data_IF_142651994050
#
_entry.id   IF_142651994050
#
_cell.length_a   1.000
_cell.length_b   1.000
_cell.length_c   1.000
_cell.angle_alpha   90.00
_cell.angle_beta   90.00
_cell.angle_gamma   90.00
#
_symmetry.space_group_name_H-M   'P 1'
#
loop_
_entity.id
_entity.type
_entity.pdbx_description
1 polymer ?
#
# COMPACT_ATOMS: atom_id res chain seq x y z
N UNK A 1 25.09 -46.02 -39.56
CA UNK A 1 25.03 -46.94 -40.36
C UNK A 1 24.05 -48.23 -39.55
N UNK A 2 23.34 -48.82 -40.45
CA UNK A 2 22.99 -50.49 -39.85
C UNK A 2 23.26 -50.98 -38.84
N UNK A 3 22.26 -51.99 -37.96
CA UNK A 3 20.58 -52.10 -38.63
C UNK A 3 20.50 -53.44 -38.60
N UNK A 4 20.46 -54.25 -38.15
CA UNK A 4 20.09 -55.70 -38.27
C UNK A 4 19.75 -56.44 -36.98
N UNK A 5 18.27 -56.98 -36.99
CA UNK A 5 18.09 -58.24 -37.18
C UNK A 5 18.32 -59.30 -36.30
N UNK A 6 17.05 -60.45 -35.89
CA UNK A 6 15.84 -60.24 -35.33
C UNK A 6 15.42 -61.64 -35.28
N UNK A 7 14.30 -61.65 -34.82
CA UNK A 7 13.68 -63.03 -35.28
C UNK A 7 13.75 -64.16 -34.14
N UNK A 8 12.84 -65.39 -33.93
CA UNK A 8 11.41 -65.89 -33.71
C UNK A 8 10.94 -66.83 -32.97
N UNK A 9 9.55 -66.59 -32.68
CA UNK A 9 8.74 -67.40 -31.96
C UNK A 9 9.56 -68.76 -30.95
N UNK A 10 8.50 -69.27 -29.94
CA UNK A 10 7.09 -69.27 -29.68
C UNK A 10 6.62 -70.24 -28.98
N UNK A 11 5.53 -70.00 -27.65
CA UNK A 11 4.52 -70.41 -27.66
C UNK A 11 3.61 -70.11 -26.54
N UNK A 12 2.06 -70.34 -26.60
CA UNK A 12 1.17 -70.09 -26.11
C UNK A 12 0.76 -70.33 -24.68
N UNK A 13 0.45 -69.78 -23.66
CA UNK A 13 -1.40 -70.10 -23.50
C UNK A 13 -2.02 -69.21 -22.39
N UNK A 14 -3.02 -68.79 -22.07
CA UNK A 14 -4.30 -68.08 -21.69
C UNK A 14 -3.71 -67.29 -20.65
N UNK A 15 -4.74 -66.55 -20.33
CA UNK A 15 -5.76 -65.77 -20.56
C UNK A 15 -6.26 -65.05 -19.60
N UNK A 16 -7.44 -63.55 -19.86
CA UNK A 16 -7.84 -62.45 -19.14
C UNK A 16 -7.13 -61.59 -18.13
N UNK A 17 -7.33 -60.40 -18.85
CA UNK A 17 -7.84 -59.24 -18.37
C UNK A 17 -9.31 -59.03 -18.17
N UNK A 18 -9.75 -58.67 -16.82
CA UNK A 18 -9.92 -56.89 -16.64
C UNK A 18 -9.91 -56.24 -15.15
N UNK A 19 -10.36 -55.32 -14.90
CA UNK A 19 -10.69 -53.95 -15.81
C UNK A 19 -9.76 -52.88 -14.78
N UNK A 20 -10.90 -51.73 -14.78
CA UNK A 20 -9.86 -50.04 -14.18
C UNK A 20 -11.72 -50.03 -12.84
N UNK A 21 -11.42 -49.06 -11.95
CA UNK A 21 -12.22 -49.29 -10.81
C UNK A 21 -13.27 -47.71 -11.16
N UNK A 22 -14.32 -47.98 -10.78
CA UNK A 22 -15.27 -46.90 -11.01
C UNK A 22 -15.83 -45.72 -10.46
N UNK A 23 -16.09 -44.29 -10.73
CA UNK A 23 -16.89 -42.96 -10.24
C UNK A 23 -17.86 -43.60 -9.57
N UNK A 24 -18.13 -43.13 -8.61
CA UNK A 24 -19.22 -43.16 -7.62
C UNK A 24 -20.61 -41.83 -7.41
N UNK A 25 -21.64 -41.80 -8.27
CA UNK A 25 -22.36 -41.00 -8.03
C UNK A 25 -23.97 -41.01 -6.85
N UNK A 26 -24.49 -40.14 -7.16
CA UNK A 26 -25.39 -39.47 -5.60
C UNK A 26 -26.54 -40.62 -5.87
N UNK A 27 -26.89 -40.33 -4.89
CA UNK A 27 -28.31 -41.19 -4.38
C UNK A 27 -29.10 -40.06 -3.33
N UNK A 28 -30.57 -39.79 -3.81
CA UNK A 28 -31.69 -38.97 -2.91
C UNK A 28 -31.97 -39.65 -1.74
N UNK A 29 -32.37 -39.39 -0.95
CA UNK A 29 -33.79 -39.68 -0.33
C UNK A 29 -35.01 -38.20 0.09
N UNK A 30 -35.77 -39.02 0.05
CA UNK A 30 -37.51 -38.01 0.18
C UNK A 30 -37.71 -37.92 1.46
N UNK A 31 -37.76 -36.92 1.98
CA UNK A 31 -38.96 -36.50 3.23
C UNK A 31 -39.81 -35.60 2.55
N UNK A 32 -40.68 -35.48 3.75
CA UNK A 32 -42.08 -34.50 2.89
C UNK A 32 -42.34 -33.19 4.00
N UNK A 33 -43.21 -32.27 3.43
CA UNK A 33 -43.90 -31.84 3.87
C UNK A 33 -44.30 -31.81 5.63
N UNK A 34 -43.74 -30.25 6.44
CA UNK A 34 -45.21 -29.97 7.01
C UNK A 34 -45.03 -28.25 7.03
N UNK A 35 -45.84 -27.25 6.76
CA UNK A 35 -45.59 -26.21 7.63
C UNK A 35 -46.57 -25.68 8.32
N UNK A 36 -46.32 -24.62 8.97
CA UNK A 36 -47.33 -23.58 9.30
C UNK A 36 -47.06 -21.88 8.59
N UNK A 37 -47.68 -21.45 8.15
CA UNK A 37 -48.13 -19.80 8.06
C UNK A 37 -48.47 -19.27 9.14
N UNK A 38 -47.59 -18.30 9.76
CA UNK A 38 -48.22 -16.94 10.25
C UNK A 38 -47.91 -15.68 10.17
N UNK A 39 -48.14 -14.91 9.73
CA UNK A 39 -48.05 -13.11 9.06
C UNK A 39 -48.09 -12.74 10.51
N UNK A 40 -47.16 -11.29 10.47
CA UNK A 40 -47.24 -10.25 10.60
C UNK A 40 -45.98 -8.57 11.10
N UNK A 41 -45.87 -8.19 10.08
CA UNK A 41 -45.96 -6.73 10.40
C UNK A 41 -44.56 -6.46 11.08
N UNK A 42 -44.05 -5.35 10.48
CA UNK A 42 -43.31 -4.09 11.18
C UNK A 42 -42.12 -4.85 12.13
N UNK A 43 -40.54 -4.32 12.11
CA UNK A 43 -40.79 -2.60 11.95
C UNK A 43 -39.29 -2.29 11.14
N UNK A 44 -39.12 -0.95 10.80
CA UNK A 44 -37.65 -0.56 10.34
C UNK A 44 -36.59 -0.23 10.98
N UNK A 45 -35.85 -1.05 11.34
CA UNK A 45 -34.52 -1.17 11.56
C UNK A 45 -33.36 -0.38 10.89
N UNK A 46 -32.83 0.58 11.16
CA UNK A 46 -31.49 1.46 10.76
C UNK A 46 -30.60 0.90 10.91
N UNK A 47 -29.57 0.68 10.00
CA UNK A 47 -28.10 0.13 10.68
C UNK A 47 -27.21 1.30 11.09
N UNK A 48 -27.03 1.35 12.42
CA UNK A 48 -25.68 2.71 12.57
C UNK A 48 -24.58 2.45 12.00
N UNK A 49 -24.02 3.48 11.54
CA UNK A 49 -22.62 3.87 10.84
C UNK A 49 -21.88 3.25 12.09
N UNK A 50 -20.67 2.55 11.62
CA UNK A 50 -19.63 2.03 12.92
C UNK A 50 -18.82 3.52 12.55
N UNK A 51 -18.80 4.75 13.15
CA UNK A 51 -18.09 5.21 13.40
C UNK A 51 -17.14 5.11 14.85
N UNK A 52 -15.91 4.04 15.32
CA UNK A 52 -15.84 3.56 16.05
C UNK A 52 -14.35 3.51 16.29
N UNK A 53 -13.66 5.09 16.04
CA UNK A 53 -12.45 4.88 16.43
C UNK A 53 -11.65 6.32 17.21
N UNK A 54 -12.55 7.27 17.93
CA UNK A 54 -12.53 8.54 18.52
C UNK A 54 -13.13 8.24 19.82
N UNK A 55 -12.17 8.10 20.68
CA UNK A 55 -12.05 8.15 22.15
C UNK A 55 -10.64 8.73 23.11
N UNK A 56 -10.59 10.07 22.81
CA UNK A 56 -9.40 10.32 23.72
C UNK A 56 -9.52 10.61 24.99
N UNK A 57 -8.57 9.75 25.61
CA UNK A 57 -8.53 9.38 27.48
C UNK A 57 -7.85 10.64 27.55
N UNK A 58 -8.15 11.99 28.11
CA UNK A 58 -7.56 13.05 29.27
C UNK A 58 -7.10 12.45 30.04
N UNK A 59 -6.16 11.96 30.41
CA UNK A 59 -5.95 11.72 32.51
C UNK A 59 -4.80 12.80 32.53
N UNK A 60 -5.00 13.34 33.78
CA UNK A 60 -4.06 14.65 34.18
C UNK A 60 -2.68 14.15 34.95
N UNK A 61 -1.92 15.12 34.77
CA UNK A 61 -0.99 15.52 36.01
C UNK A 61 -1.43 16.69 36.28
N UNK A 62 -1.03 16.79 37.89
CA UNK A 62 -1.32 18.07 38.81
C UNK A 62 -0.04 18.79 38.91
N UNK A 63 -0.44 20.41 39.33
CA UNK A 63 -0.24 21.49 40.25
C UNK A 63 0.25 22.78 39.45
N UNK A 64 -0.62 23.59 40.38
CA UNK A 64 -0.37 24.96 41.11
C UNK A 64 -1.80 25.58 41.54
N UNK A 65 -1.97 26.21 42.11
CA UNK A 65 -3.04 27.41 43.02
C UNK A 65 -2.80 28.74 41.92
N UNK A 66 -3.51 29.64 41.29
CA UNK A 66 -4.93 29.73 42.79
C UNK A 66 -6.08 30.50 41.80
N UNK A 67 -7.11 30.60 43.00
CA UNK A 67 -8.01 31.87 42.94
C UNK A 67 -9.45 32.14 41.33
N UNK A 68 -10.53 31.95 41.70
CA UNK A 68 -11.60 32.86 40.65
C UNK A 68 -11.78 34.17 42.06
N UNK A 69 -13.43 34.41 41.44
CA UNK A 69 -14.62 34.06 40.95
C UNK A 69 -15.38 34.63 39.49
N UNK A 70 -15.89 34.12 39.56
CA UNK A 70 -17.48 34.02 38.94
C UNK A 70 -18.29 35.52 37.98
N UNK A 71 -18.98 34.46 36.78
CA UNK A 71 -20.37 34.88 36.93
C UNK A 71 -20.83 34.19 35.30
N UNK A 72 -21.59 33.16 35.57
CA UNK A 72 -23.06 33.63 35.13
C UNK A 72 -22.86 34.76 33.55
N UNK A 73 -24.32 34.38 32.92
CA UNK A 73 -25.20 33.79 32.66
C UNK A 73 -25.92 33.63 31.45
N UNK A 74 -26.40 31.94 31.24
CA UNK A 74 -27.72 31.88 30.21
C UNK A 74 -28.14 32.20 28.70
N UNK A 75 -28.51 31.81 27.85
CA UNK A 75 -29.70 31.58 27.05
C UNK A 75 -29.08 32.91 25.67
N UNK A 76 -29.78 33.03 24.37
CA UNK A 76 -30.49 32.50 23.75
C UNK A 76 -30.13 32.15 22.42
N UNK A 77 -31.19 31.85 21.57
CA UNK A 77 -31.06 31.00 19.71
C UNK A 77 -31.61 32.66 18.88
N UNK A 78 -30.71 32.77 18.00
CA UNK A 78 -31.02 33.15 16.43
C UNK A 78 -30.12 32.90 15.52
N UNK A 79 -30.90 32.58 14.13
CA UNK A 79 -30.26 32.93 13.05
C UNK A 79 -30.66 34.42 12.08
N UNK A 80 -29.48 34.61 11.70
CA UNK A 80 -29.87 35.93 10.74
C UNK A 80 -30.46 35.66 9.29
N UNK A 81 -31.10 36.44 8.90
CA UNK A 81 -31.46 36.16 7.54
C UNK A 81 -30.63 36.22 5.66
N UNK A 82 -31.38 35.96 4.69
CA UNK A 82 -30.99 36.37 3.60
C UNK A 82 -31.99 37.06 2.94
N UNK A 83 -30.63 38.52 2.78
CA UNK A 83 -31.12 39.73 2.04
C UNK A 83 -30.87 39.33 0.44
N UNK A 84 -31.54 39.75 -0.17
CA UNK A 84 -31.99 39.69 -2.06
C UNK A 84 -31.74 40.97 -2.55
N UNK A 85 -30.71 41.33 -3.16
CA UNK A 85 -30.25 42.62 -4.42
C UNK A 85 -30.19 41.88 -5.42
N UNK A 86 -31.25 42.70 -6.42
CA UNK A 86 -31.61 42.17 -7.62
C UNK A 86 -30.51 43.32 -8.95
N UNK A 87 -30.00 42.56 -9.85
CA UNK A 87 -29.42 43.08 -10.47
C UNK A 87 -30.57 43.48 -12.10
N UNK A 88 -29.68 44.69 -12.73
CA UNK A 88 -29.82 45.67 -13.81
C UNK A 88 -28.95 45.71 -14.87
N UNK A 89 -28.65 45.95 -15.71
CA UNK A 89 -27.91 45.54 -17.07
C UNK A 89 -27.65 47.18 -17.43
N UNK A 90 -26.15 47.11 -17.73
CA UNK A 90 -25.79 48.21 -18.83
C UNK A 90 -25.26 47.65 -19.58
N UNK A 91 -25.06 48.41 -21.38
CA UNK A 91 -24.98 48.64 -22.66
C UNK A 91 -23.59 47.74 -23.08
N UNK A 92 -23.38 47.52 -23.86
CA UNK A 92 -22.13 47.25 -25.05
C UNK A 92 -21.68 48.36 -25.39
N UNK A 93 -20.13 48.07 -25.92
CA UNK A 93 -19.79 48.88 -26.99
C UNK A 93 -18.00 48.52 -27.27
N UNK A 94 -17.86 48.67 -28.51
CA UNK A 94 -16.73 47.77 -29.40
C UNK A 94 -16.13 49.15 -30.08
N UNK A 95 -14.45 48.62 -29.72
CA UNK A 95 -13.56 49.18 -31.04
C UNK A 95 -12.93 48.59 -31.91
N UNK A 96 -12.57 47.77 -33.26
CA UNK A 96 -11.68 46.98 -33.84
C UNK A 96 -10.57 48.70 -33.72
N UNK A 97 -9.33 47.85 -34.21
CA UNK A 97 -8.15 48.07 -35.18
C UNK A 97 -6.88 47.36 -35.42
N UNK A 98 -6.41 46.66 -36.73
CA UNK A 98 -5.21 46.54 -37.05
C UNK A 98 -4.43 45.41 -37.11
N UNK A 99 -3.50 45.43 -37.47
CA UNK A 99 -2.95 44.02 -37.87
C UNK A 99 -1.36 43.64 -38.08
N UNK A 100 -0.43 43.31 -37.64
CA UNK A 100 0.56 42.32 -38.45
C UNK A 100 1.60 43.88 -38.42
N UNK A 101 3.35 43.18 -38.03
CA UNK A 101 3.52 41.37 -38.66
C UNK A 101 4.35 41.15 -37.32
N UNK A 102 4.85 39.51 -37.63
CA UNK A 102 5.03 39.04 -36.92
C UNK A 102 6.73 39.13 -36.66
N UNK A 103 7.27 38.67 -34.94
CA UNK A 103 8.42 38.20 -34.80
C UNK A 103 7.96 36.53 -34.39
N UNK A 104 9.27 35.79 -34.55
CA UNK A 104 9.60 34.60 -34.83
C UNK A 104 10.31 34.68 -33.18
N UNK A 105 10.18 34.44 -31.89
CA UNK A 105 10.77 33.60 -30.77
C UNK A 105 10.58 32.41 -30.90
N UNK A 106 11.62 31.69 -31.07
CA UNK A 106 12.04 30.39 -30.35
C UNK A 106 12.68 30.41 -29.35
N UNK A 107 11.00 30.63 -28.48
CA UNK A 107 10.90 30.10 -27.16
C UNK A 107 12.43 28.68 -26.15
N UNK A 108 13.27 28.90 -26.20
CA UNK A 108 14.59 28.38 -25.41
C UNK A 108 14.25 28.19 -23.95
N UNK A 109 12.80 27.32 -24.15
CA UNK A 109 12.68 26.94 -22.43
C UNK A 109 14.30 26.39 -21.44
N UNK A 110 14.98 27.22 -21.40
CA UNK A 110 16.10 27.18 -20.01
C UNK A 110 15.23 26.99 -19.09
N UNK A 111 14.93 25.19 -18.95
CA UNK A 111 14.97 24.43 -17.35
C UNK A 111 15.85 24.83 -16.38
N UNK A 112 15.53 25.42 -15.18
CA UNK A 112 16.16 25.66 -13.81
C UNK A 112 17.18 24.68 -13.78
N UNK A 113 18.94 24.80 -13.94
CA UNK A 113 19.63 23.52 -14.02
C UNK A 113 19.84 22.82 -13.06
N UNK A 114 19.18 23.29 -11.64
CA UNK A 114 19.19 22.39 -10.75
C UNK A 114 17.77 21.32 -10.65
N UNK A 115 16.85 21.24 -11.52
CA UNK A 115 15.46 20.52 -11.61
C UNK A 115 16.24 19.69 -13.01
N UNK A 116 17.46 19.89 -13.64
CA UNK A 116 18.01 18.75 -14.73
C UNK A 116 18.96 18.32 -13.66
N UNK A 117 19.91 18.54 -13.05
CA UNK A 117 20.60 17.71 -12.15
C UNK A 117 19.52 17.13 -11.59
N UNK A 118 18.65 16.96 -10.16
CA UNK A 118 18.37 16.28 -9.94
C UNK A 118 17.16 14.91 -10.55
N UNK A 119 16.77 15.51 -11.85
CA UNK A 119 16.11 14.46 -12.54
C UNK A 119 16.92 13.60 -13.32
N UNK A 120 18.37 14.02 -13.96
CA UNK A 120 19.29 13.27 -14.50
C UNK A 120 19.74 12.30 -13.30
N UNK A 121 20.08 12.62 -11.91
CA UNK A 121 20.45 11.74 -10.60
C UNK A 121 19.02 10.83 -10.43
N UNK A 122 17.88 10.97 -10.32
CA UNK A 122 16.73 10.41 -10.65
C UNK A 122 17.12 9.38 -11.58
N UNK A 123 16.85 9.45 -12.70
CA UNK A 123 17.16 8.75 -13.84
C UNK A 123 18.32 7.56 -13.56
N UNK A 124 19.85 8.10 -13.08
CA UNK A 124 20.74 7.82 -12.95
C UNK A 124 20.48 6.17 -11.95
N UNK A 125 19.85 6.86 -10.36
CA UNK A 125 19.67 5.84 -9.40
C UNK A 125 18.12 4.61 -9.88
N UNK A 126 17.52 5.30 -10.53
CA UNK A 126 16.61 4.30 -11.33
C UNK A 126 17.39 3.02 -12.27
N UNK A 127 17.90 4.05 -13.09
CA UNK A 127 19.02 2.78 -13.92
C UNK A 127 19.99 1.52 -13.31
N UNK A 128 20.40 2.32 -12.26
CA UNK A 128 21.63 1.63 -12.24
C UNK A 128 20.81 0.68 -10.58
N UNK A 129 19.43 0.46 -10.13
CA UNK A 129 18.70 0.04 -8.89
C UNK A 129 17.67 -0.95 -9.80
N UNK A 130 17.47 -0.62 -11.13
CA UNK A 130 16.23 -1.73 -12.09
C UNK A 130 16.80 -2.83 -12.44
N UNK A 131 15.92 -4.12 -11.73
CA UNK A 131 15.65 -5.54 -12.70
C UNK A 131 15.47 -5.32 -14.07
N UNK A 132 16.34 -6.19 -14.82
CA UNK A 132 16.04 -6.33 -16.49
C UNK A 132 14.48 -6.01 -17.35
N UNK A 133 13.48 -6.36 -16.42
CA UNK A 133 12.22 -5.70 -16.27
C UNK A 133 11.43 -4.38 -16.44
N UNK A 134 13.05 -3.80 -16.04
CA UNK A 134 12.36 -2.07 -15.31
C UNK A 134 11.82 -2.46 -14.11
N UNK A 135 11.60 -3.20 -13.13
CA UNK A 135 11.10 -2.84 -11.77
C UNK A 135 12.11 -2.73 -10.89
N UNK A 136 11.96 -1.46 -10.04
CA UNK A 136 12.53 -1.53 -8.76
C UNK A 136 11.84 -1.22 -7.49
N UNK A 137 12.53 -1.65 -6.64
CA UNK A 137 11.95 -1.26 -4.99
C UNK A 137 12.33 -0.52 -4.94
N UNK A 138 10.75 0.54 -3.56
CA UNK A 138 11.34 2.27 -3.40
C UNK A 138 11.12 1.68 -2.11
N UNK A 139 11.34 2.32 -0.95
CA UNK A 139 11.21 2.59 0.29
C UNK A 139 11.25 4.49 0.43
N UNK A 140 10.40 4.61 1.43
CA UNK A 140 10.63 6.57 1.97
C UNK A 140 10.90 6.24 3.46
N UNK A 141 11.48 7.18 3.58
CA UNK A 141 12.39 7.21 5.23
C UNK A 141 12.50 8.88 5.48
N UNK A 142 12.35 8.72 6.42
CA UNK A 142 12.87 10.08 6.94
C UNK A 142 13.98 9.74 9.06
N UNK A 143 14.75 10.77 8.84
CA UNK A 143 15.09 10.74 10.14
C UNK A 143 15.18 9.83 11.41
N UNK A 144 14.19 9.95 11.82
CA UNK A 144 12.98 9.07 12.83
C UNK A 144 13.20 7.68 12.80
N UNK A 145 12.76 7.19 11.34
CA UNK A 145 13.30 5.75 11.31
C UNK A 145 14.70 5.36 11.11
N UNK A 146 15.59 5.66 10.85
CA UNK A 146 16.77 5.95 10.03
C UNK A 146 17.58 5.96 11.42
N UNK A 147 17.84 5.92 12.54
CA UNK A 147 18.45 6.02 14.00
C UNK A 147 19.27 4.23 14.14
N UNK A 148 20.24 4.54 14.52
CA UNK A 148 20.74 3.49 14.76
C UNK A 148 19.87 2.12 15.63
N UNK A 149 20.01 0.75 14.89
CA UNK A 149 19.14 -0.15 15.61
C UNK A 149 17.76 -0.13 15.38
N UNK A 150 17.05 0.83 14.98
CA UNK A 150 15.89 1.45 14.94
C UNK A 150 15.23 0.23 13.25
N UNK A 151 13.93 0.74 12.84
CA UNK A 151 13.27 0.38 11.59
C UNK A 151 14.03 -0.17 10.61
N UNK A 152 14.98 1.06 9.86
CA UNK A 152 15.23 0.76 8.94
C UNK A 152 16.66 -0.06 8.94
N UNK A 153 17.43 -0.82 10.10
CA UNK A 153 18.14 -1.72 10.18
C UNK A 153 17.71 -2.93 10.78
N UNK A 154 16.67 -3.04 10.66
CA UNK A 154 15.82 -3.79 11.14
C UNK A 154 15.07 -4.59 9.76
N UNK A 155 14.85 -3.73 8.66
CA UNK A 155 14.09 -3.63 7.44
C UNK A 155 15.21 -4.47 6.52
N UNK A 156 16.60 -3.93 6.40
CA UNK A 156 17.79 -4.37 5.88
C UNK A 156 17.98 -5.72 6.63
N UNK A 157 18.07 -5.98 7.77
CA UNK A 157 18.36 -7.16 8.11
C UNK A 157 17.58 -8.26 7.69
N UNK A 158 15.76 -7.79 7.56
CA UNK A 158 14.94 -8.54 6.97
C UNK A 158 15.31 -9.32 5.62
N UNK A 159 15.63 -8.46 4.85
CA UNK A 159 15.97 -8.60 3.21
C UNK A 159 17.13 -10.12 3.59
N UNK A 160 18.13 -9.58 4.23
CA UNK A 160 19.28 -10.46 4.35
C UNK A 160 19.34 -11.90 4.95
N UNK A 161 17.88 -11.95 6.04
CA UNK A 161 17.37 -13.21 6.47
C UNK A 161 16.47 -14.26 5.98
N UNK A 162 15.56 -13.20 5.07
CA UNK A 162 14.58 -13.99 4.09
C UNK A 162 14.85 -14.75 2.95
N UNK A 163 13.95 -15.72 2.46
CA UNK A 163 14.53 -16.60 1.72
C UNK A 163 13.93 -16.50 0.40
N UNK A 164 15.71 -16.00 -0.70
CA UNK A 164 15.97 -15.88 -1.54
C UNK A 164 15.77 -13.79 -1.95
N UNK A 165 15.63 -12.77 -0.55
CA UNK A 165 15.30 -11.66 -0.76
C UNK A 165 16.34 -10.65 -0.77
N UNK A 166 17.95 -11.81 -0.19
CA UNK A 166 19.01 -10.58 0.25
C UNK A 166 19.51 -10.18 -1.37
N UNK A 167 19.29 -10.90 -2.15
CA UNK A 167 19.55 -9.85 -4.07
C UNK A 167 18.83 -8.80 -4.17
N UNK A 168 17.68 -8.85 -3.88
CA UNK A 168 16.02 -7.80 -3.82
C UNK A 168 17.20 -6.36 -3.32
N UNK A 169 17.87 -6.25 -2.47
CA UNK A 169 18.32 -5.24 -2.06
C UNK A 169 19.00 -4.87 -3.22
N UNK A 170 19.92 -5.28 -4.38
CA UNK A 170 20.36 -4.48 -5.07
C UNK A 170 19.36 -3.81 -6.29
N UNK A 171 18.31 -3.89 -5.83
CA UNK A 171 17.19 -3.20 -6.40
C UNK A 171 16.25 -2.49 -5.67
N UNK A 172 16.60 -2.47 -4.50
CA UNK A 172 16.45 -1.48 -3.33
C UNK A 172 16.31 -0.13 -3.82
N UNK A 173 15.38 1.07 -3.92
CA UNK A 173 15.87 2.35 -4.12
C UNK A 173 15.16 2.81 -2.63
N UNK A 174 16.32 3.85 -1.87
CA UNK A 174 15.70 4.54 -0.60
C UNK A 174 15.60 5.99 -0.66
N UNK A 175 14.70 6.07 -0.49
CA UNK A 175 13.88 7.47 -0.83
C UNK A 175 13.99 8.36 0.56
N UNK A 176 14.73 9.27 0.97
CA UNK A 176 15.41 10.15 1.85
C UNK A 176 14.45 11.72 1.63
N UNK A 177 13.22 11.47 2.59
CA UNK A 177 12.58 13.30 2.88
C UNK A 177 13.69 14.27 3.34
N UNK A 178 14.88 13.76 3.99
CA UNK A 178 15.26 14.58 4.99
C UNK A 178 16.83 14.78 4.75
N UNK A 179 18.01 15.20 5.21
CA UNK A 179 19.46 15.40 4.69
C UNK A 179 19.97 14.09 5.99
N UNK A 180 19.29 14.04 6.97
CA UNK A 180 20.41 12.94 7.91
C UNK A 180 19.64 11.53 7.74
N UNK A 181 18.24 11.36 7.23
CA UNK A 181 18.28 10.05 6.64
C UNK A 181 18.96 10.07 5.33
N UNK A 182 19.12 11.01 4.16
CA UNK A 182 19.96 10.81 3.68
C UNK A 182 21.41 10.55 3.36
N UNK A 183 22.45 10.72 4.50
CA UNK A 183 23.54 10.65 5.22
C UNK A 183 23.38 9.27 5.47
N UNK A 184 22.81 9.15 6.29
CA UNK A 184 22.54 7.60 6.73
C UNK A 184 22.00 6.48 5.80
N UNK A 185 21.41 6.36 4.82
CA UNK A 185 21.05 5.64 3.79
C UNK A 185 22.53 5.70 3.03
N UNK A 186 23.35 6.85 2.79
CA UNK A 186 24.66 6.51 2.03
C UNK A 186 25.73 5.70 2.52
N UNK A 187 25.90 5.59 3.99
CA UNK A 187 26.74 4.55 5.28
C UNK A 187 25.94 2.92 4.91
N UNK A 188 24.54 2.83 4.36
CA UNK A 188 23.97 1.46 4.79
C UNK A 188 23.72 0.72 3.03
N UNK A 189 23.17 1.74 2.12
CA UNK A 189 22.84 1.61 0.74
C UNK A 189 23.56 1.99 -0.28
N UNK A 190 23.57 1.46 -1.54
CA UNK A 190 24.34 2.09 -2.67
C UNK A 190 23.16 2.79 -3.39
N UNK A 191 21.93 2.78 -3.20
CA UNK A 191 20.35 3.70 -4.47
C UNK A 191 20.27 4.63 -3.12
N UNK A 192 20.69 5.42 -2.79
CA UNK A 192 19.67 6.77 -2.14
C UNK A 192 19.63 8.09 -2.90
N UNK A 193 18.77 8.24 -2.93
CA UNK A 193 17.61 9.54 -3.26
C UNK A 193 17.29 10.35 -2.50
N UNK A 194 17.25 11.51 -2.60
CA UNK A 194 17.01 12.65 -1.77
C UNK A 194 15.61 13.56 -2.24
N UNK A 195 14.13 13.18 -2.11
CA UNK A 195 12.84 13.70 -1.76
C UNK A 195 13.00 15.13 -1.17
N UNK A 196 13.22 16.11 -1.90
CA UNK A 196 13.30 17.63 -1.53
C UNK A 196 11.95 18.22 -1.26
N UNK A 197 10.99 18.25 -0.41
CA UNK A 197 9.61 19.31 -0.19
C UNK A 197 10.00 20.32 0.14
N UNK A 198 9.52 21.23 -1.22
CA UNK A 198 9.52 23.22 -0.90
C UNK A 198 9.08 23.47 1.13
N UNK A 199 9.79 23.66 1.71
CA UNK A 199 9.00 24.91 2.86
C UNK A 199 8.97 23.52 4.05
N UNK A 200 9.40 22.36 4.20
CA UNK A 200 9.27 21.54 4.83
C UNK A 200 10.66 20.50 5.37
N UNK A 201 10.96 20.71 6.68
CA UNK A 201 11.69 19.93 7.62
C UNK A 201 11.09 18.57 8.09
N UNK A 202 11.32 17.60 7.05
CA UNK A 202 11.33 16.00 7.87
C UNK A 202 12.18 15.61 8.71
N UNK A 203 12.85 16.50 9.10
CA UNK A 203 14.26 16.12 10.20
C UNK A 203 13.78 15.53 11.49
N UNK A 204 12.28 15.58 12.04
CA UNK A 204 11.77 14.92 13.07
C UNK A 204 10.95 14.15 12.98
N UNK A 205 10.47 13.52 14.28
CA UNK A 205 9.33 12.14 14.27
C UNK A 205 8.03 13.16 13.69
N UNK A 206 7.74 12.69 12.67
CA UNK A 206 6.22 13.16 11.96
C UNK A 206 4.61 12.53 12.84
N UNK A 207 4.15 13.35 13.17
CA UNK A 207 3.53 12.93 13.97
C UNK A 207 2.00 12.52 13.01
N UNK A 208 1.51 11.55 13.26
CA UNK A 208 0.28 10.83 12.48
C UNK A 208 -0.88 11.86 12.42
N UNK A 209 -1.46 12.01 10.72
CA UNK A 209 -2.09 12.85 10.61
C UNK A 209 -1.93 14.17 10.43
N UNK A 210 -0.70 14.62 10.54
CA UNK A 210 0.11 16.63 11.20
C UNK A 210 -0.26 16.53 9.71
N UNK A 211 -0.12 18.41 9.37
CA UNK A 211 0.00 18.72 7.73
C UNK A 211 1.15 18.40 7.18
N UNK A 212 2.49 17.96 8.17
CA UNK A 212 3.61 17.75 7.20
C UNK A 212 3.40 16.42 6.92
N UNK A 213 2.67 15.50 7.59
CA UNK A 213 2.41 14.23 7.74
C UNK A 213 1.75 13.78 6.17
N UNK A 214 0.34 14.58 6.20
CA UNK A 214 -0.25 14.80 4.61
C UNK A 214 1.01 15.09 3.85
N UNK A 215 1.36 16.27 3.59
CA UNK A 215 2.36 16.66 2.43
C UNK A 215 3.77 15.57 2.14
N UNK A 216 4.01 14.57 3.40
CA UNK A 216 5.06 13.77 3.33
C UNK A 216 4.75 12.63 2.02
N UNK A 217 3.06 12.41 2.83
CA UNK A 217 2.55 11.06 2.32
C UNK A 217 1.83 11.61 0.57
N UNK A 218 1.76 12.67 0.54
CA UNK A 218 1.46 12.95 -0.77
C UNK A 218 2.72 13.39 -2.26
N UNK A 219 3.90 13.64 -0.70
CA UNK A 219 4.69 13.88 -2.16
C UNK A 219 5.49 12.37 -2.49
N UNK A 220 5.07 11.37 -1.51
CA UNK A 220 5.61 9.89 -2.31
C UNK A 220 4.38 9.72 -3.06
N UNK A 221 3.34 9.84 -3.31
CA UNK A 221 2.57 9.89 -4.41
C UNK A 221 2.92 10.11 -5.25
N UNK A 222 3.64 11.32 -5.55
CA UNK A 222 3.63 12.21 -6.45
C UNK A 222 5.10 11.68 -6.68
N UNK A 223 6.43 11.25 -6.02
CA UNK A 223 7.15 10.43 -6.75
C UNK A 223 6.68 9.73 -7.29
N UNK A 224 6.25 8.70 -6.62
CA UNK A 224 6.15 7.69 -7.48
C UNK A 224 5.34 7.59 -9.10
N UNK A 225 4.29 8.91 -8.69
CA UNK A 225 3.66 8.82 -10.51
C UNK A 225 4.86 9.73 -11.90
N UNK A 226 5.94 10.14 -10.72
CA UNK A 226 7.16 10.91 -11.38
C UNK A 226 8.74 8.79 -12.20
N UNK A 227 8.25 8.25 -11.07
CA UNK A 227 8.55 7.05 -11.33
C UNK A 227 8.33 5.78 -12.49
N UNK A 228 6.79 6.07 -12.57
CA UNK A 228 6.02 5.40 -13.86
C UNK A 228 6.20 6.15 -14.74
N UNK A 229 5.73 7.60 -14.79
CA UNK A 229 6.18 8.45 -16.21
C UNK A 229 7.69 8.13 -16.90
N UNK A 230 9.20 7.90 -16.42
CA UNK A 230 10.11 7.17 -16.64
C UNK A 230 10.23 6.20 -17.32
N UNK A 231 9.10 5.60 -17.30
CA UNK A 231 8.87 3.94 -18.04
C UNK A 231 9.39 2.60 -16.46
N UNK A 232 9.66 2.64 -15.44
CA UNK A 232 10.22 2.18 -14.49
C UNK A 232 8.54 1.52 -13.46
N UNK A 233 8.58 0.26 -13.50
CA UNK A 233 7.36 -0.29 -12.68
C UNK A 233 8.37 0.03 -11.49
N UNK A 234 7.25 -0.50 -10.37
CA UNK A 234 7.95 -0.58 -9.06
C UNK A 234 6.89 -1.41 -7.72
N UNK A 235 8.07 -1.88 -6.68
CA UNK A 235 7.35 -2.06 -5.51
C UNK A 235 7.42 -1.16 -4.75
N UNK A 236 6.61 -0.57 -4.02
CA UNK A 236 6.80 0.54 -3.01
C UNK A 236 6.17 -0.58 -1.85
N UNK A 237 7.02 -0.40 -0.40
CA UNK A 237 7.37 -0.82 0.96
C UNK A 237 8.01 0.30 1.55
N UNK A 238 6.70 0.04 2.89
CA UNK A 238 7.16 1.05 4.15
C UNK A 238 7.99 0.60 4.82
N UNK A 239 9.05 1.29 5.30
CA UNK A 239 10.57 0.52 6.25
C UNK A 239 10.26 -0.28 7.46
N UNK A 240 8.92 -0.94 7.87
CA UNK A 240 8.70 -0.89 8.96
C UNK A 240 7.57 -2.81 8.40
N UNK A 241 8.07 -3.12 7.57
CA UNK A 241 7.64 -4.26 6.48
C UNK A 241 9.08 -5.31 6.47
N UNK A 242 8.72 -6.34 6.91
CA UNK A 242 9.66 -7.56 7.31
C UNK A 242 9.69 -8.32 5.55
N UNK A 243 10.61 -8.42 5.35
CA UNK A 243 10.40 -9.29 4.16
C UNK A 243 10.95 -10.82 4.02
N UNK A 244 10.04 -12.13 4.22
CA UNK A 244 10.24 -12.96 3.95
C UNK A 244 10.90 -13.75 2.93
N UNK A 245 10.02 -13.50 1.83
CA UNK A 245 10.25 -14.47 0.37
C UNK A 245 10.27 -13.32 -0.67
N UNK A 246 10.40 -13.71 -1.78
CA UNK A 246 10.61 -12.83 -3.07
C UNK A 246 9.11 -12.84 -3.66
N UNK A 247 8.48 -11.93 -3.76
CA UNK A 247 7.06 -11.62 -3.91
C UNK A 247 6.55 -11.87 -5.30
N UNK A 248 7.86 -11.58 -6.03
CA UNK A 248 7.29 -11.66 -7.67
C UNK A 248 6.35 -13.16 -8.30
N UNK A 249 7.06 -14.29 -7.37
CA UNK A 249 5.50 -15.24 -8.12
C UNK A 249 4.46 -15.53 -7.54
N UNK A 250 3.91 -14.36 -6.68
CA UNK A 250 2.40 -14.27 -5.61
C UNK A 250 2.02 -13.43 -6.59
N UNK A 251 2.31 -12.18 -7.51
CA UNK A 251 2.02 -10.96 -8.14
C UNK A 251 0.49 -11.46 -9.19
N UNK A 252 -0.16 -10.83 -9.54
CA UNK A 252 -0.93 -10.97 -10.12
C UNK A 252 -0.68 -10.67 -11.76
N UNK A 253 0.02 -11.86 -12.67
CA UNK A 253 0.27 -10.93 -14.20
C UNK A 253 -0.82 -10.07 -14.82
N UNK A 254 -2.09 -10.18 -15.11
CA UNK A 254 -2.98 -9.52 -15.14
C UNK A 254 -3.34 -8.14 -14.81
N UNK A 255 -2.81 -7.58 -13.48
CA UNK A 255 -2.89 -6.67 -13.05
C UNK A 255 -2.03 -5.61 -13.50
N UNK A 256 -2.60 -4.36 -13.61
CA UNK A 256 -2.03 -2.94 -13.80
C UNK A 256 -1.48 -2.41 -12.12
N UNK A 257 -2.34 -2.32 -11.26
CA UNK A 257 -2.08 -2.17 -9.83
C UNK A 257 -2.18 -2.83 -8.80
N UNK A 258 -1.30 -3.72 -7.87
CA UNK A 258 -1.42 -4.34 -6.88
C UNK A 258 -1.06 -3.99 -5.15
N UNK A 259 -2.09 -4.30 -4.33
CA UNK A 259 -2.08 -3.23 -3.16
C UNK A 259 -2.26 -4.23 -1.82
N UNK A 260 -1.47 -4.17 -0.88
CA UNK A 260 -1.55 -5.07 0.52
C UNK A 260 -2.86 -4.53 1.00
N UNK A 261 -3.66 -5.15 1.52
CA UNK A 261 -4.77 -5.21 2.84
C UNK A 261 -4.58 -4.95 4.43
N UNK A 262 -5.57 -4.51 4.82
CA UNK A 262 -5.48 -4.42 6.33
C UNK A 262 -6.53 -5.43 6.77
N UNK A 263 -7.22 -5.55 5.37
CA UNK A 263 -8.28 -6.60 5.71
C UNK A 263 -9.03 -7.46 4.65
N UNK A 264 -8.64 -8.27 4.32
CA UNK A 264 -9.05 -8.93 2.94
C UNK A 264 -10.25 -10.13 2.73
N UNK A 265 -11.11 -9.66 1.63
CA UNK A 265 -12.43 -10.29 1.97
C UNK A 265 -12.51 -11.11 0.68
N UNK A 266 -11.36 -12.15 0.92
CA UNK A 266 -11.17 -13.14 0.09
C UNK A 266 -11.35 -13.44 -1.40
N UNK A 267 -11.59 -12.43 -2.17
CA UNK A 267 -11.53 -12.24 -3.59
C UNK A 267 -10.58 -10.87 -3.71
N UNK A 268 -9.37 -11.04 -4.56
CA UNK A 268 -8.62 -9.77 -4.77
C UNK A 268 -8.58 -9.35 -6.16
N UNK A 269 -10.27 -9.17 -6.70
CA UNK A 269 -11.00 -8.22 -7.25
C UNK A 269 -12.20 -7.29 -6.84
N UNK A 270 -12.37 -7.51 -5.50
CA UNK A 270 -13.02 -7.16 -5.23
C UNK A 270 -12.78 -5.16 -4.10
N UNK A 271 -13.35 -4.53 -5.07
CA UNK A 271 -13.21 -3.11 -4.32
C UNK A 271 -13.71 -3.01 -3.32
N UNK A 272 -13.90 -3.90 -2.55
CA UNK A 272 -14.60 -3.69 -0.84
C UNK A 272 -13.60 -3.98 0.06
N UNK A 273 -12.46 -4.73 -0.56
CA UNK A 273 -10.96 -5.18 0.17
C UNK A 273 -10.36 -3.47 0.76
N UNK A 274 -10.02 -3.61 1.99
CA UNK A 274 -9.59 -2.30 2.73
C UNK A 274 -7.78 -2.44 2.23
N UNK A 275 -7.58 -1.32 1.15
CA UNK A 275 -5.99 -1.60 0.62
C UNK A 275 -5.29 -0.93 1.68
N UNK A 276 -4.08 -0.89 2.15
CA UNK A 276 -2.93 -0.74 3.19
C UNK A 276 -1.98 -0.34 1.70
N UNK A 277 -1.76 0.86 2.14
CA UNK A 277 -0.57 1.93 0.58
C UNK A 277 1.07 1.57 1.13
N UNK A 278 1.12 0.78 2.38
CA UNK A 278 2.73 0.66 2.83
C UNK A 278 3.14 -0.50 1.87
N UNK A 279 2.41 -1.65 1.42
CA UNK A 279 2.67 -2.47 -0.09
C UNK A 279 2.17 -2.70 -1.30
N UNK A 280 2.69 -1.73 -2.13
CA UNK A 280 2.16 -1.73 -3.88
C UNK A 280 3.26 -2.57 -4.92
N UNK A 281 2.64 -3.27 -6.11
CA UNK A 281 3.33 -3.43 -7.06
C UNK A 281 2.63 -2.40 -8.06
N UNK A 282 2.96 -1.57 -8.64
CA UNK A 282 2.76 -0.83 -9.56
C UNK A 282 3.78 -1.44 -11.07
N UNK A 283 2.97 -2.17 -11.88
CA UNK A 283 3.54 -1.52 -13.86
C UNK A 283 3.39 -0.62 -14.27
N UNK A 284 4.59 0.10 -14.64
CA UNK A 284 4.62 1.38 -15.67
C UNK A 284 3.84 1.41 -16.77
N UNK A 285 2.50 1.61 -16.81
CA UNK A 285 1.65 1.72 -17.92
C UNK A 285 0.76 2.57 -18.32
N UNK A 286 0.15 3.36 -19.28
CA UNK A 286 -0.72 4.76 -19.83
C UNK A 286 -1.75 4.61 -18.37
N UNK A 287 -2.24 3.30 -18.37
CA UNK A 287 -3.33 3.19 -17.24
C UNK A 287 -3.00 4.03 -15.59
N UNK A 288 -1.80 3.27 -15.43
CA UNK A 288 -1.08 3.42 -14.16
C UNK A 288 -0.61 4.67 -13.84
N UNK A 289 0.15 5.58 -14.56
CA UNK A 289 0.93 6.89 -15.06
C UNK A 289 -0.78 8.00 -14.74
N UNK A 290 -1.93 7.58 -15.51
CA UNK A 290 -3.00 8.14 -15.06
C UNK A 290 -3.34 8.49 -13.70
N UNK A 291 -3.67 6.67 -13.47
CA UNK A 291 -4.43 6.52 -12.21
C UNK A 291 -3.38 7.31 -10.91
N UNK A 292 -2.33 7.01 -10.69
CA UNK A 292 -1.08 7.68 -9.86
C UNK A 292 -1.07 9.41 -9.95
N UNK A 293 -1.42 9.94 -10.83
CA UNK A 293 -1.79 11.30 -11.42
C UNK A 293 -2.64 12.27 -10.56
N UNK A 294 -4.33 10.76 -11.23
CA UNK A 294 -5.49 11.16 -10.49
C UNK A 294 -5.68 11.15 -8.72
N UNK A 295 -4.89 10.14 -8.54
CA UNK A 295 -4.92 10.05 -6.69
C UNK A 295 -3.76 10.91 -6.39
N UNK A 296 -2.70 11.30 -6.87
CA UNK A 296 -1.85 12.84 -6.52
C UNK A 296 -2.71 14.15 -5.95
N UNK A 297 -3.76 14.18 -7.48
CA UNK A 297 -4.21 15.58 -7.52
C UNK A 297 -5.85 15.39 -6.69
N UNK A 298 -6.14 14.22 -6.18
CA UNK A 298 -7.30 14.23 -5.32
C UNK A 298 -7.20 14.88 -4.29
N UNK A 299 -5.43 14.96 -3.48
CA UNK A 299 -6.05 15.83 -2.25
C UNK A 299 -6.19 17.22 -2.69
N UNK A 300 -6.31 17.59 -3.50
CA UNK A 300 -6.91 18.67 -3.26
C UNK A 300 -8.48 18.69 -3.73
N UNK A 301 -9.01 17.41 -3.60
CA UNK A 301 -10.25 17.49 -3.25
C UNK A 301 -10.67 16.70 -1.47
N UNK A 302 -9.51 16.22 -1.11
CA UNK A 302 -9.64 15.66 0.59
C UNK A 302 -8.70 16.58 1.03
N UNK A 303 -8.54 17.43 1.45
CA UNK A 303 -7.18 18.50 1.82
C UNK A 303 -6.78 17.48 3.52
N UNK A 304 -7.31 16.97 4.05
CA UNK A 304 -7.51 16.67 4.98
C UNK A 304 -7.53 15.01 5.19
N UNK A 305 -7.46 14.22 4.18
CA UNK A 305 -7.33 12.96 4.56
C UNK A 305 -5.86 12.49 3.58
N UNK A 306 -5.56 11.84 4.07
CA UNK A 306 -3.97 10.63 3.75
C UNK A 306 -4.36 9.75 2.68
N UNK A 307 -3.27 9.69 1.61
CA UNK A 307 -3.35 8.88 0.44
C UNK A 307 -4.06 7.69 0.21
N UNK A 308 -4.05 6.89 1.87
CA UNK A 308 -4.64 5.48 1.66
C UNK A 308 -6.46 5.31 1.75
N UNK A 309 -6.65 6.57 2.55
CA UNK A 309 -8.09 6.68 2.60
C UNK A 309 -8.31 7.45 1.67
N UNK A 310 -7.66 8.25 0.84
CA UNK A 310 -8.77 8.75 -0.57
C UNK A 310 -8.53 7.92 -1.27
N UNK A 311 -7.64 6.20 -1.81
CA UNK A 311 -7.67 5.35 -2.45
C UNK A 311 -8.87 4.98 -2.02
N UNK A 312 -9.47 4.58 -0.92
CA UNK A 312 -10.36 3.94 -0.60
C UNK A 312 -11.70 4.68 -0.52
N UNK A 313 -11.72 5.54 -1.20
CA UNK A 313 -12.56 6.50 -1.65
C UNK A 313 -12.65 6.55 -3.61
N UNK A 314 -11.75 6.52 -4.24
CA UNK A 314 -11.19 6.66 -5.36
C UNK A 314 -11.17 5.88 -6.28
N UNK A 315 -11.29 4.38 -5.80
CA UNK A 315 -10.83 3.01 -6.23
C UNK A 315 -12.72 2.95 -6.87
N UNK A 316 -13.08 3.91 -6.80
CA UNK A 316 -14.90 3.53 -7.05
C UNK A 316 -15.03 4.47 -7.87
N UNK A 317 -14.17 5.02 -8.48
CA UNK A 317 -14.62 6.81 -8.98
C UNK A 317 -14.82 6.08 -11.06
N UNK A 318 -15.67 6.49 -11.80
CA UNK A 318 -15.74 5.91 -13.28
C UNK A 318 -14.69 5.99 -13.56
N UNK A 319 -13.71 7.05 -13.60
CA UNK A 319 -12.22 7.47 -14.23
C UNK A 319 -11.34 5.94 -13.92
N UNK A 320 -11.15 4.89 -12.87
CA UNK A 320 -10.81 4.09 -12.95
C UNK A 320 -11.13 2.91 -14.32
N UNK A 321 -12.43 2.39 -14.06
CA UNK A 321 -12.69 1.59 -15.53
C UNK A 321 -13.16 2.74 -16.72
N UNK A 322 -13.03 4.18 -16.75
CA UNK A 322 -12.61 5.06 -18.04
C UNK A 322 -11.00 4.88 -18.41
N UNK A 323 -9.73 4.57 -17.61
CA UNK A 323 -8.28 4.35 -18.22
C UNK A 323 -8.10 3.07 -17.97
N UNK A 324 -9.22 1.79 -18.17
CA UNK A 324 -8.99 0.52 -18.19
C UNK A 324 -8.08 -0.33 -17.07
N UNK A 325 -7.76 0.64 -15.92
CA UNK A 325 -6.75 0.12 -14.33
C UNK A 325 -7.15 -1.29 -14.19
N UNK A 326 -6.63 -2.13 -14.05
CA UNK A 326 -6.96 -3.19 -13.34
C UNK A 326 -6.45 -3.46 -11.95
N UNK A 327 -7.38 -3.02 -10.92
CA UNK A 327 -6.81 -3.20 -9.88
C UNK A 327 -6.78 -4.97 -8.92
N UNK A 328 -5.76 -5.17 -8.05
CA UNK A 328 -5.90 -6.10 -7.48
C UNK A 328 -5.78 -5.89 -5.91
N UNK A 329 -6.27 -6.71 -4.86
CA UNK A 329 -5.80 -6.84 -3.53
C UNK A 329 -4.87 -8.04 -3.39
N UNK A 330 -4.02 -7.69 -2.96
CA UNK A 330 -3.09 -8.77 -2.70
C UNK A 330 -3.76 -9.56 -0.99
N UNK A 331 -3.52 -11.17 -0.85
CA UNK A 331 -4.15 -11.64 0.21
C UNK A 331 -3.27 -11.30 1.62
N UNK A 332 -3.60 -11.45 2.28
CA UNK A 332 -3.20 -11.15 4.09
C UNK A 332 -2.27 -12.36 4.43
N UNK A 333 -2.85 -13.80 3.74
CA UNK A 333 -2.04 -14.62 3.97
C UNK A 333 -0.48 -15.02 3.66
N UNK A 334 -0.95 -14.46 2.77
CA UNK A 334 0.97 -13.45 1.92
C UNK A 334 1.68 -12.19 2.02
N UNK A 335 0.47 -11.17 2.46
CA UNK A 335 1.36 -10.21 2.51
C UNK A 335 0.22 -9.67 3.97
N UNK A 336 0.78 -10.27 4.85
CA UNK A 336 0.00 -10.24 6.25
C UNK A 336 0.50 -8.66 6.76
N UNK A 337 -0.28 -8.48 7.99
CA UNK A 337 0.53 -7.63 8.83
C UNK A 337 -0.30 -7.74 10.82
N UNK A 338 0.32 -6.87 11.34
CA UNK A 338 -0.65 -7.32 12.79
C UNK A 338 -1.65 -6.75 12.86
N UNK A 339 -2.60 -5.92 11.90
CA UNK A 339 -4.28 -6.12 11.87
C UNK A 339 -4.70 -7.79 11.47
N UNK A 340 -4.08 -8.02 10.68
CA UNK A 340 -5.03 -9.76 10.28
C UNK A 340 -3.22 -10.20 9.94
N UNK A 341 -2.95 -10.65 10.57
CA UNK A 341 -1.72 -12.06 11.11
C UNK A 341 -1.58 -13.12 10.11
N UNK A 342 -0.77 -13.07 8.90
CA UNK A 342 -0.71 -14.41 8.40
C UNK A 342 -0.25 -15.29 9.68
N UNK A 343 -0.82 -16.78 9.46
CA UNK A 343 -0.86 -17.83 10.53
C UNK A 343 0.15 -18.54 10.04
N UNK A 344 0.84 -18.90 9.00
CA UNK A 344 1.83 -19.69 8.02
C UNK A 344 3.07 -19.03 7.63
N UNK A 345 3.50 -19.57 8.35
CA UNK A 345 5.57 -19.18 7.99
C UNK A 345 6.02 -20.17 6.91
N UNK A 346 4.83 -20.87 6.41
CA UNK A 346 5.15 -21.66 5.06
C UNK A 346 5.65 -20.61 3.93
N UNK A 347 4.21 -20.15 3.66
CA UNK A 347 3.28 -19.33 2.67
C UNK A 347 3.74 -17.76 2.92
N UNK A 348 4.00 -17.00 4.08
CA UNK A 348 4.33 -15.60 3.66
C UNK A 348 5.36 -14.71 3.30
N UNK A 349 5.08 -13.87 2.67
CA UNK A 349 5.73 -13.28 1.80
C UNK A 349 6.65 -11.92 2.88
N UNK A 350 5.30 -11.05 3.39
CA UNK A 350 5.73 -9.80 4.26
C UNK A 350 4.79 -10.11 5.25
N UNK A 351 5.92 -9.10 6.43
CA UNK A 351 4.69 -9.07 7.46
C UNK A 351 4.75 -7.38 7.89
N UNK A 352 3.40 -6.34 7.77
CA UNK A 352 3.74 -4.92 8.33
C UNK A 352 3.57 -4.71 9.81
N UNK A 353 4.05 -4.19 10.03
CA UNK A 353 3.73 -3.25 11.63
C UNK A 353 2.46 -2.46 12.01
N UNK A 354 1.57 -2.86 11.06
CA UNK A 354 0.34 -2.05 10.67
C UNK A 354 -0.50 -2.13 11.98
N UNK A 355 -1.43 -1.56 12.45
CA UNK A 355 -1.83 -1.32 13.85
C UNK A 355 -1.07 -1.36 14.95
N UNK A 356 -0.32 -0.23 14.94
CA UNK A 356 0.65 -0.10 15.87
C UNK A 356 1.11 1.33 15.65
N UNK A 357 1.22 2.23 16.61
CA UNK A 357 1.29 3.82 16.23
C UNK A 357 2.99 4.24 17.31
N UNK A 358 3.21 3.53 18.08
CA UNK A 358 4.23 3.47 18.96
C UNK A 358 6.01 2.72 18.06
N UNK A 359 6.88 3.65 17.53
CA UNK A 359 7.96 3.20 17.44
C UNK A 359 8.59 2.39 17.86
N UNK A 360 8.82 2.31 19.20
CA UNK A 360 9.26 1.58 20.35
C UNK A 360 8.78 0.19 20.26
N UNK A 361 7.73 0.33 20.05
CA UNK A 361 6.93 -1.40 19.96
C UNK A 361 6.67 -1.69 18.53
N UNK A 362 6.67 -1.11 17.53
CA UNK A 362 7.22 -1.61 16.17
C UNK A 362 8.92 -2.10 16.19
N UNK A 363 9.30 -1.67 16.63
CA UNK A 363 10.88 -2.17 16.77
C UNK A 363 10.64 -3.70 17.56
N UNK A 364 10.18 -3.65 18.67
CA UNK A 364 10.36 -4.67 19.62
C UNK A 364 9.35 -5.53 18.76
N UNK A 365 8.35 -5.54 18.03
CA UNK A 365 7.39 -6.68 17.95
C UNK A 365 8.25 -6.95 16.06
N UNK A 366 8.74 -6.33 15.73
CA UNK A 366 9.03 -6.51 14.31
C UNK A 366 10.49 -7.40 14.27
N UNK A 367 11.63 -7.10 15.74
CA UNK A 367 12.09 -7.99 16.51
C UNK A 367 11.74 -9.22 16.60
N UNK A 368 11.11 -9.46 17.18
CA UNK A 368 10.67 -10.60 17.55
C UNK A 368 9.88 -12.02 16.25
N UNK A 369 9.18 -10.71 15.36
CA UNK A 369 8.81 -11.64 14.07
C UNK A 369 9.98 -11.87 13.27
N UNK A 370 11.18 -11.26 13.11
CA UNK A 370 12.49 -11.40 12.67
C UNK A 370 12.94 -12.65 13.36
N UNK A 371 12.90 -12.70 14.46
CA UNK A 371 13.63 -14.04 15.40
C UNK A 371 12.62 -15.31 15.35
N UNK A 372 11.39 -15.25 15.29
CA UNK A 372 10.78 -16.27 15.05
C UNK A 372 10.95 -16.69 13.45
N UNK A 373 11.11 -15.55 12.16
CA UNK A 373 11.80 -16.31 10.88
C UNK A 373 12.88 -16.63 10.83
N UNK A 374 13.95 -16.63 11.64
CA UNK A 374 15.30 -17.34 11.65
C UNK A 374 15.08 -18.46 12.71
N UNK A 375 14.24 -18.73 13.52
CA UNK A 375 14.18 -19.67 13.91
C UNK A 375 13.68 -21.07 12.92
N UNK A 376 12.69 -20.57 12.42
CA UNK A 376 11.68 -21.55 11.59
C UNK A 376 12.54 -21.82 10.52
N UNK A 377 13.94 -20.78 9.64
CA UNK A 377 14.42 -21.20 8.54
C UNK A 377 15.31 -22.52 9.33
N UNK A 378 15.89 -22.49 10.48
CA UNK A 378 16.46 -23.35 10.99
C UNK A 378 15.92 -24.86 11.02
N UNK A 379 14.34 -24.82 11.14
CA UNK A 379 13.77 -26.43 10.86
C UNK A 379 13.64 -26.92 9.44
N UNK A 380 13.78 -27.98 10.07
CA UNK A 380 13.61 -29.79 9.15
C UNK A 380 11.87 -29.14 8.91
N UNK A 381 12.08 -29.35 7.17
CA UNK A 381 10.74 -29.25 6.59
C UNK A 381 9.69 -30.27 6.47
N UNK A 382 9.77 -31.49 7.45
CA UNK A 382 9.15 -32.41 7.61
C UNK A 382 8.39 -32.23 8.69
N UNK A 383 7.70 -31.32 9.01
CA UNK A 383 6.84 -30.91 10.35
C UNK A 383 5.41 -31.02 10.34
N UNK A 384 5.15 -31.95 11.29
CA UNK A 384 3.08 -32.10 10.76
C UNK A 384 2.51 -31.11 11.53
N UNK A 385 3.12 -29.89 12.51
CA UNK A 385 2.39 -28.98 13.02
C UNK A 385 2.83 -27.12 12.26
N UNK A 386 2.25 -26.29 11.36
CA UNK A 386 1.78 -25.13 10.86
C UNK A 386 3.09 -24.09 12.57
N UNK A 387 4.02 -24.02 11.75
CA UNK A 387 4.63 -22.69 12.29
C UNK A 387 4.21 -21.57 12.81
N UNK A 388 3.69 -21.26 13.77
CA UNK A 388 3.45 -20.27 14.46
C UNK A 388 4.22 -18.73 14.77
N UNK A 389 3.87 -17.62 14.37
CA UNK A 389 4.86 -16.57 15.13
C UNK A 389 4.41 -16.57 16.77
N UNK A 390 5.18 -15.95 17.59
CA UNK A 390 5.64 -15.53 18.85
C UNK A 390 4.08 -14.19 18.60
N UNK A 391 3.09 -14.66 19.75
CA UNK A 391 2.50 -13.11 19.75
C UNK A 391 2.69 -11.72 20.00
N UNK A 392 2.84 -10.61 19.25
CA UNK A 392 2.87 -8.96 19.43
C UNK A 392 2.77 -9.24 21.23
N UNK A 393 3.58 -8.37 21.36
CA UNK A 393 3.30 -7.87 22.83
C UNK A 393 2.84 -6.54 22.98
N UNK A 394 3.35 -5.56 22.00
CA UNK A 394 2.90 -4.09 22.27
C UNK A 394 1.70 -3.97 20.95
N UNK A 395 1.95 -3.99 19.96
CA UNK A 395 1.12 -3.83 18.88
C UNK A 395 0.04 -4.81 18.54
N UNK A 396 -1.07 -4.28 17.76
CA UNK A 396 -2.30 -5.28 18.02
C UNK A 396 -3.18 -5.24 18.92
N UNK A 397 -3.06 -4.69 20.66
CA UNK A 397 -3.64 -4.41 21.23
C UNK A 397 -4.46 -3.29 21.95
N UNK A 398 -4.66 -2.56 20.66
CA UNK A 398 -5.69 -0.95 20.17
C UNK A 398 -6.57 -1.51 19.31
N UNK A 399 -7.72 -2.40 19.34
CA UNK A 399 -8.86 -2.95 19.00
C UNK A 399 -10.02 -2.69 19.56
#
# INVERSE_FOLDING_TARGET
>A
MMGFAGAKRGRKDHEKSPESPPAHHLHHHHLTNQSPKTTSQYSQESFPSQDSSFRQAKIFSSNIHAEGPSSSSSLDSAQPELRRASLSPPTESVPQVQSSPADSEQGNLSFPANQQNEETKLERVLREAAMVNKTVIITTVNSAWMMPNSIFDLFLESFRVGNQTQVLLNHLIVVAFDQEAQNRCLELHSHCYALRTEGVDFSSKVDFMSAEYLKMMWSRIGFLHTVLKKGYSFIFTDADIVWFRDPFQQFYEDADFQIACDQFRYNSTDLNNSPNAGFTYAKSSNATIQFYKFWYDSKDTYPWSHDQHVLNKIKFDPFIDKIGLKIKFLDTTYFGGFCEQSKDLDVVFTMHANCCTSLDSKIHDLNMVIDDWKRYMTLPRNQTKPNSWTMPRYCGNDT
#
